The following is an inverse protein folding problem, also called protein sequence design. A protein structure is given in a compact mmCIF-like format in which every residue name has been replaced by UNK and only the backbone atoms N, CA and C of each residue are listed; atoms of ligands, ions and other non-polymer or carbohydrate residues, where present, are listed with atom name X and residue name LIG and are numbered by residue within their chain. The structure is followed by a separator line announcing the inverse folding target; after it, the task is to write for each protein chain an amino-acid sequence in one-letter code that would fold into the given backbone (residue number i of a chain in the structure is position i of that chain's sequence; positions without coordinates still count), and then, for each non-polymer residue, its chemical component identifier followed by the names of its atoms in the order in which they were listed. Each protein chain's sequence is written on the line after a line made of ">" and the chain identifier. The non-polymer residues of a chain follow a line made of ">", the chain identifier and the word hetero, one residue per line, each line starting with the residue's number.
data_IF_908378339714
#
_entry.id   IF_908378339714
#
_cell.length_a   1.000
_cell.length_b   1.000
_cell.length_c   1.000
_cell.angle_alpha   90.00
_cell.angle_beta   90.00
_cell.angle_gamma   90.00
#
_symmetry.space_group_name_H-M   'P 1'
#
loop_
_entity.id
_entity.type
_entity.pdbx_description
1 polymer ?
#
# COMPACT_ATOMS: atom_id res chain seq x y z
N UNK A 1 20.40 8.48 0.02
CA UNK A 1 19.73 9.51 0.71
C UNK A 1 19.69 8.42 2.15
N UNK A 2 19.43 10.07 3.28
CA UNK A 2 19.23 8.79 4.54
C UNK A 2 18.52 7.96 5.14
N UNK A 3 17.36 7.88 4.40
CA UNK A 3 16.22 6.92 4.11
C UNK A 3 17.41 5.58 3.91
N UNK A 4 17.66 5.49 2.43
CA UNK A 4 18.25 4.11 2.17
C UNK A 4 19.30 3.67 3.09
N UNK A 5 20.06 4.49 4.04
CA UNK A 5 20.94 3.82 4.94
C UNK A 5 19.74 3.52 6.07
N UNK A 6 19.10 3.95 6.45
CA UNK A 6 18.27 3.82 7.57
C UNK A 6 17.87 2.29 7.24
N UNK A 7 17.10 1.73 5.83
CA UNK A 7 16.74 0.58 5.88
C UNK A 7 18.23 -0.23 5.81
N UNK A 8 19.36 0.07 5.19
CA UNK A 8 20.37 -0.79 5.28
C UNK A 8 20.63 -1.15 6.96
N UNK A 9 20.22 -0.45 8.01
CA UNK A 9 20.79 -0.09 9.03
C UNK A 9 20.00 -1.39 9.92
N UNK A 10 18.11 -1.15 9.14
CA UNK A 10 17.56 -1.77 9.82
C UNK A 10 16.05 -2.12 9.02
N UNK A 11 16.07 -3.34 8.05
CA UNK A 11 15.74 -3.22 6.63
C UNK A 11 14.14 -4.13 6.97
N UNK A 12 13.54 -4.04 8.24
CA UNK A 12 12.65 -4.79 9.03
C UNK A 12 11.70 -4.26 9.38
N UNK A 13 11.85 -2.56 9.11
CA UNK A 13 11.07 -1.23 10.22
C UNK A 13 10.34 -0.47 9.37
N UNK A 14 9.27 -1.09 8.97
CA UNK A 14 8.25 -0.34 8.34
C UNK A 14 8.14 0.81 7.83
N UNK A 15 8.83 1.70 9.23
CA UNK A 15 8.35 3.19 9.61
C UNK A 15 9.44 3.91 8.41
N UNK A 16 10.81 3.45 8.08
CA UNK A 16 11.41 4.13 7.00
C UNK A 16 10.98 4.19 5.39
N UNK A 17 10.29 2.70 4.82
CA UNK A 17 9.73 2.48 4.43
C UNK A 17 8.38 3.13 3.87
N UNK A 18 7.57 3.67 5.15
CA UNK A 18 6.55 4.45 4.95
C UNK A 18 6.58 5.82 4.43
N UNK A 19 7.70 6.31 5.40
CA UNK A 19 8.76 7.50 4.83
C UNK A 19 9.16 7.41 3.38
N UNK A 20 9.59 7.02 2.95
CA UNK A 20 10.01 6.59 1.43
C UNK A 20 8.50 6.66 0.55
N UNK A 21 7.56 6.09 0.52
CA UNK A 21 6.25 5.77 0.13
C UNK A 21 5.88 7.56 -0.19
N UNK A 22 5.95 7.80 1.37
CA UNK A 22 5.50 9.45 1.25
C UNK A 22 6.18 10.19 0.26
N UNK A 23 7.65 10.17 0.01
CA UNK A 23 8.61 10.91 -0.39
C UNK A 23 8.00 10.89 -2.02
N UNK A 24 7.91 9.31 -2.31
CA UNK A 24 7.78 8.87 -3.36
C UNK A 24 6.47 9.66 -4.23
N UNK A 25 5.24 9.55 -3.53
CA UNK A 25 4.13 9.72 -3.41
C UNK A 25 3.78 11.23 -3.66
N UNK A 26 4.41 12.07 -2.58
CA UNK A 26 4.85 13.81 -3.21
C UNK A 26 5.67 13.89 -4.25
N UNK A 27 6.06 12.87 -4.73
CA UNK A 27 7.36 13.35 -6.11
C UNK A 27 6.59 12.61 -7.06
N UNK A 28 4.93 12.35 -7.38
CA UNK A 28 4.72 11.69 -8.37
C UNK A 28 4.81 10.77 -8.69
N UNK A 29 5.93 9.76 -8.15
CA UNK A 29 6.71 8.83 -8.25
C UNK A 29 5.71 7.70 -7.87
N UNK A 30 4.34 7.44 -8.37
CA UNK A 30 3.65 6.17 -7.70
C UNK A 30 3.72 5.11 -7.83
N UNK A 31 4.43 5.18 -9.30
CA UNK A 31 4.95 3.16 -9.76
C UNK A 31 5.70 2.79 -8.49
N UNK A 32 7.14 3.71 -8.30
CA UNK A 32 7.73 3.56 -7.19
C UNK A 32 7.48 3.09 -5.91
N UNK A 33 6.66 4.08 -5.50
CA UNK A 33 5.68 4.23 -4.11
C UNK A 33 5.07 2.53 -3.97
N UNK A 34 4.46 2.17 -5.09
CA UNK A 34 4.07 0.90 -5.23
C UNK A 34 4.94 -0.58 -5.00
N UNK A 35 6.18 -0.29 -5.79
CA UNK A 35 7.12 -1.46 -5.23
C UNK A 35 7.84 -0.93 -3.82
N UNK A 36 7.92 -0.25 -3.37
CA UNK A 36 8.04 -0.23 -1.66
C UNK A 36 6.94 -0.27 -1.23
N UNK A 37 5.99 -0.22 -1.45
CA UNK A 37 4.77 -0.72 -0.67
C UNK A 37 4.44 -2.50 -0.27
N UNK A 38 5.30 -2.79 -1.51
CA UNK A 38 4.66 -4.07 -1.97
C UNK A 38 5.90 -5.03 -0.72
N UNK A 39 7.19 -4.30 -0.65
CA UNK A 39 7.99 -4.87 0.33
C UNK A 39 7.59 -4.31 1.72
N UNK A 40 6.76 -3.50 1.88
CA UNK A 40 6.35 -3.35 3.13
C UNK A 40 5.17 -4.58 3.72
N UNK A 41 4.09 -4.48 3.34
CA UNK A 41 2.92 -5.93 2.86
C UNK A 41 4.28 -7.33 2.95
N UNK A 42 4.95 -7.69 2.45
CA UNK A 42 6.13 -8.44 2.50
C UNK A 42 6.44 -8.84 3.50
N UNK A 43 6.77 -7.41 4.22
CA UNK A 43 7.03 -7.94 5.85
C UNK A 43 6.23 -8.23 7.22
N UNK A 44 5.29 -7.49 6.43
CA UNK A 44 3.90 -7.62 7.65
C UNK A 44 2.86 -7.64 6.73
N UNK A 45 2.08 -9.11 6.27
CA UNK A 45 1.04 -9.24 5.30
C UNK A 45 -0.20 -9.50 5.63
N UNK A 46 -0.13 -8.90 7.25
CA UNK A 46 -1.74 -8.64 7.71
C UNK A 46 -2.05 -7.61 8.40
N UNK A 47 -1.22 -6.58 8.19
CA UNK A 47 -1.48 -5.21 8.46
C UNK A 47 -2.49 -4.42 7.43
N UNK A 48 -3.65 -4.34 7.55
CA UNK A 48 -4.87 -4.11 7.13
C UNK A 48 -4.56 -2.31 6.38
N UNK A 49 -3.88 -1.58 7.16
CA UNK A 49 -3.51 0.00 7.13
C UNK A 49 -2.44 -0.15 5.87
N UNK A 50 -1.94 -1.15 5.68
CA UNK A 50 -0.63 -1.30 4.59
C UNK A 50 -1.19 -2.20 3.46
N UNK A 51 -2.03 -2.58 3.37
CA UNK A 51 -2.75 -3.34 2.60
C UNK A 51 -3.71 -2.51 1.44
N UNK A 52 -4.81 -1.71 2.51
CA UNK A 52 -5.61 -0.48 1.89
C UNK A 52 -4.13 0.65 1.13
N UNK A 53 -3.17 1.23 2.00
CA UNK A 53 -2.36 1.85 1.06
C UNK A 53 -1.98 1.15 -0.04
N UNK A 54 -1.32 0.15 -0.18
CA UNK A 54 -0.89 -0.39 -1.52
C UNK A 54 -2.24 -0.38 -2.19
N UNK A 55 -3.54 -0.89 -1.88
CA UNK A 55 -4.40 -0.85 -2.74
C UNK A 55 -5.26 0.64 -3.59
N UNK A 56 -4.88 1.85 -2.80
CA UNK A 56 -4.98 2.93 -2.94
C UNK A 56 -4.53 3.50 -4.01
N UNK A 57 -3.17 3.35 -3.82
CA UNK A 57 -1.74 3.12 -5.07
C UNK A 57 -1.99 2.32 -6.59
N UNK A 58 -1.92 1.42 -5.73
CA UNK A 58 -2.56 0.40 -7.48
C UNK A 58 -4.07 1.17 -7.94
N UNK A 59 -4.96 2.00 -7.12
CA UNK A 59 -6.26 2.34 -8.01
C UNK A 59 -5.71 3.65 -8.54
N UNK A 60 -4.91 4.82 -7.67
CA UNK A 60 -4.58 5.87 -8.22
C UNK A 60 -3.70 5.48 -9.78
N UNK A 61 -3.18 4.67 -10.04
CA UNK A 61 -2.05 4.48 -11.35
C UNK A 61 -2.97 3.62 -12.40
N UNK A 62 -4.31 3.30 -12.08
CA UNK A 62 -5.61 2.74 -12.95
C UNK A 62 -5.09 0.73 -13.06
N UNK A 63 -4.39 0.45 -12.06
CA UNK A 63 -4.24 -0.59 -11.92
C UNK A 63 -5.26 -1.42 -10.65
N UNK A 64 -6.74 -1.34 -11.40
CA UNK A 64 -7.64 -1.71 -10.68
C UNK A 64 -8.18 -3.24 -10.55
N UNK A 65 -7.60 -4.04 -11.13
CA UNK A 65 -7.25 -5.53 -10.49
C UNK A 65 -6.06 -5.80 -9.23
N UNK A 66 -4.95 -5.08 -9.52
CA UNK A 66 -3.99 -5.40 -8.21
C UNK A 66 -4.85 -4.44 -6.88
N UNK A 67 -5.53 -3.34 -6.78
CA UNK A 67 -6.38 -2.43 -6.15
C UNK A 67 -7.29 -3.26 -5.38
N UNK A 68 -8.63 -3.79 -6.32
CA UNK A 68 -8.91 -5.32 -5.58
C UNK A 68 -8.80 -6.07 -4.63
N UNK A 69 -7.57 -6.84 -5.53
CA UNK A 69 -7.02 -8.20 -4.73
C UNK A 69 -7.00 -7.70 -3.58
N UNK A 70 -6.06 -6.47 -3.50
CA UNK A 70 -5.80 -6.03 -2.00
C UNK A 70 -6.81 -5.24 -1.17
N UNK A 71 -7.57 -4.52 -1.60
CA UNK A 71 -8.95 -4.46 -0.96
C UNK A 71 -10.13 -5.58 -0.73
N UNK A 72 -10.03 -6.51 -0.78
CA UNK A 72 -10.41 -7.87 -0.86
C UNK A 72 -9.72 -8.39 0.28
N UNK A 73 -8.10 -8.47 0.47
CA UNK A 73 -7.15 -8.96 1.28
C UNK A 73 -7.30 -8.10 2.70
N UNK A 74 -7.77 -6.74 2.40
CA UNK A 74 -7.52 -6.30 3.75
C UNK A 74 -9.12 -6.71 4.43
N UNK A 75 -10.32 -6.44 4.28
CA UNK A 75 -11.80 -7.57 4.33
C UNK A 75 -11.11 -8.50 5.06
N UNK A 76 -10.33 -9.51 4.82
CA UNK A 76 -9.94 -10.57 5.24
C UNK A 76 -9.51 -10.90 6.53
N UNK A 77 -8.53 -9.74 6.95
CA UNK A 77 -8.18 -9.33 8.24
C UNK A 77 -8.81 -8.39 8.85
N UNK A 78 -10.06 -7.52 8.66
CA UNK A 78 -10.74 -6.44 9.12
C UNK A 78 -12.26 -6.55 8.48
N UNK A 79 -12.77 -7.30 8.94
CA UNK A 79 -14.04 -7.88 7.73
C UNK A 79 -15.26 -6.76 7.76
N UNK A 80 -15.02 -5.38 8.89
CA UNK A 80 -15.67 -4.24 8.90
C UNK A 80 -15.04 -2.57 8.46
N UNK A 81 -13.62 -3.23 8.00
CA UNK A 81 -13.00 -1.96 7.43
C UNK A 81 -13.90 -1.18 5.99
N UNK A 82 -14.73 0.18 6.47
CA UNK A 82 -15.63 0.80 5.84
C UNK A 82 -15.12 1.43 4.65
N UNK A 83 -13.21 1.60 4.34
CA UNK A 83 -12.52 1.95 3.51
C UNK A 83 -12.78 0.96 2.49
N UNK A 84 -12.04 -0.01 2.79
CA UNK A 84 -12.21 -0.96 1.98
C UNK A 84 -13.67 -1.16 1.25
N UNK A 85 -14.55 -1.57 1.95
CA UNK A 85 -16.00 -1.98 1.57
C UNK A 85 -16.05 -0.78 0.20
N UNK A 86 -16.04 0.39 0.20
CA UNK A 86 -16.56 1.54 -0.51
C UNK A 86 -15.63 1.25 -1.33
N UNK A 87 -14.52 1.82 -1.08
CA UNK A 87 -13.37 1.39 -2.42
C UNK A 87 -13.83 -0.11 -3.56
N UNK A 88 -13.89 -1.00 -3.07
CA UNK A 88 -14.65 -2.11 -3.88
C UNK A 88 -15.85 -1.81 -4.81
N UNK A 89 -16.80 -1.20 -3.74
CA UNK A 89 -18.11 -1.03 -4.37
C UNK A 89 -18.32 -0.08 -5.59
N UNK A 90 -17.01 1.29 -5.16
CA UNK A 90 -16.66 1.83 -6.60
C UNK A 90 -16.18 1.32 -7.44
N UNK A 91 -15.56 0.78 -7.37
CA UNK A 91 -14.45 -0.40 -8.82
C UNK A 91 -15.80 -0.77 -9.44
N UNK A 92 -16.39 -2.06 -8.77
CA UNK A 92 -16.91 -2.77 -9.26
C UNK A 92 -18.84 -2.06 -9.95
N UNK A 93 -18.66 -0.62 -10.11
CA UNK A 93 -19.93 0.09 -10.36
C UNK A 93 -19.69 1.05 -12.21
N UNK A 94 -18.46 0.02 -12.08
CA UNK A 94 -17.93 0.71 -13.81
C UNK A 94 -18.16 -0.84 -14.80
#
# INVERSE_FOLDING_TARGET
>A
MLIEKAIAINPSNPKYYMSMVELLYNTDRKREAIEVMEKVVKLRPTVASYLLTLADLYNEVGDTDNAQKNYFRVLEYEPNNEKAKKKLKNLAAI
#
